data_IF_188658715547
#
_entry.id   IF_188658715547
#
_cell.length_a   1.000
_cell.length_b   1.000
_cell.length_c   1.000
_cell.angle_alpha   90.00
_cell.angle_beta   90.00
_cell.angle_gamma   90.00
#
_symmetry.space_group_name_H-M   'P 1'
#
loop_
_entity.id
_entity.type
_entity.pdbx_description
1 polymer ?
#
# COMPACT_ATOMS: atom_id res chain seq x y z
N UNK A 1 -21.65 -4.51 -10.22
CA UNK A 1 -22.14 -3.03 -9.88
C UNK A 1 -22.56 -2.47 -9.05
N UNK A 2 -23.94 -3.18 -7.79
CA UNK A 2 -24.77 -2.58 -7.27
C UNK A 2 -23.78 -2.28 -5.47
N UNK A 3 -22.42 -2.33 -5.78
CA UNK A 3 -21.45 -1.87 -3.99
C UNK A 3 -20.55 -0.68 -4.65
N UNK A 4 -20.36 -0.38 -5.98
CA UNK A 4 -19.89 0.64 -5.93
C UNK A 4 -20.74 1.92 -6.31
N UNK A 5 -21.78 1.65 -6.46
CA UNK A 5 -23.47 2.92 -6.54
C UNK A 5 -23.67 2.86 -4.53
N UNK A 6 -23.51 1.76 -4.22
CA UNK A 6 -23.95 2.16 -2.87
C UNK A 6 -22.71 3.04 -1.69
N UNK A 7 -21.35 2.67 -2.02
CA UNK A 7 -20.36 3.29 -1.43
C UNK A 7 -19.93 5.19 -2.37
N UNK A 8 -20.76 4.93 -3.27
CA UNK A 8 -20.82 6.31 -3.80
C UNK A 8 -22.26 7.17 -3.67
N UNK A 9 -23.32 6.42 -3.11
CA UNK A 9 -24.29 6.75 -2.56
C UNK A 9 -24.25 7.44 -1.35
N UNK A 10 -23.84 6.56 -0.26
CA UNK A 10 -23.07 6.56 0.88
C UNK A 10 -21.85 8.04 1.13
N UNK A 11 -21.46 8.21 0.26
CA UNK A 11 -20.53 9.16 0.17
C UNK A 11 -20.85 10.58 -0.28
N UNK A 12 -22.09 10.19 -0.79
CA UNK A 12 -22.48 11.59 -1.39
C UNK A 12 -23.97 12.10 -0.28
N UNK A 13 -24.18 10.87 0.60
CA UNK A 13 -25.22 11.18 1.72
C UNK A 13 -24.27 11.35 3.28
N UNK A 14 -23.29 12.26 3.16
CA UNK A 14 -22.31 12.81 4.06
C UNK A 14 -21.76 12.07 5.17
N UNK A 15 -21.66 10.96 5.21
CA UNK A 15 -21.28 9.97 6.61
C UNK A 15 -20.36 10.71 7.27
N UNK A 16 -21.04 11.38 8.20
CA UNK A 16 -20.30 12.78 9.38
C UNK A 16 -18.72 11.98 9.99
N UNK A 17 -17.79 11.27 9.64
CA UNK A 17 -16.76 11.00 10.48
C UNK A 17 -15.56 11.57 10.05
N UNK A 18 -15.60 12.81 9.45
CA UNK A 18 -14.12 13.44 8.62
C UNK A 18 -12.95 13.16 9.23
N UNK A 19 -12.67 13.22 10.95
CA UNK A 19 -11.60 12.74 11.70
C UNK A 19 -11.39 11.57 11.53
N UNK A 20 -12.60 10.57 11.60
CA UNK A 20 -12.19 8.95 11.07
C UNK A 20 -11.20 8.53 10.22
N UNK A 21 -11.49 8.94 9.11
CA UNK A 21 -11.14 9.40 7.50
C UNK A 21 -9.91 9.88 7.41
N UNK A 22 -9.76 11.11 8.20
CA UNK A 22 -8.03 11.82 8.40
C UNK A 22 -7.06 10.57 8.79
N UNK A 23 -7.60 10.03 10.45
CA UNK A 23 -7.23 9.06 11.00
C UNK A 23 -6.45 8.19 10.33
N UNK A 24 -7.28 7.25 9.71
CA UNK A 24 -6.86 6.46 8.94
C UNK A 24 -6.23 6.30 7.51
N UNK A 25 -6.38 7.62 6.83
CA UNK A 25 -5.35 8.28 5.83
C UNK A 25 -4.01 8.27 6.58
N UNK A 26 -3.97 9.17 7.28
CA UNK A 26 -2.60 8.88 8.02
C UNK A 26 -2.09 7.86 8.27
N UNK A 27 -2.47 6.86 9.15
CA UNK A 27 -2.05 5.97 9.50
C UNK A 27 -1.66 4.69 8.23
N UNK A 28 -2.36 5.02 6.88
CA UNK A 28 -2.21 4.10 6.12
C UNK A 28 -1.03 4.88 5.25
N UNK A 29 -1.15 6.50 4.91
CA UNK A 29 0.33 7.28 4.30
C UNK A 29 1.85 6.45 4.93
N UNK A 30 1.49 6.38 6.65
CA UNK A 30 2.58 5.82 7.10
C UNK A 30 3.08 5.02 6.82
N UNK A 31 2.51 3.60 6.17
CA UNK A 31 2.74 2.34 6.61
C UNK A 31 3.34 2.49 5.03
N UNK A 32 2.67 2.57 4.47
CA UNK A 32 2.73 3.10 2.94
C UNK A 32 3.75 3.66 2.52
N UNK A 33 4.35 4.96 3.27
CA UNK A 33 6.10 5.43 2.66
C UNK A 33 6.51 4.55 3.56
N UNK A 34 6.85 3.73 4.81
CA UNK A 34 7.53 2.87 5.38
C UNK A 34 7.79 1.58 4.81
N UNK A 35 6.76 1.35 3.76
CA UNK A 35 6.91 0.51 3.19
C UNK A 35 7.86 0.86 1.64
N UNK A 36 7.37 1.64 1.16
CA UNK A 36 8.57 2.16 -0.17
C UNK A 36 9.91 2.41 0.58
N UNK A 37 10.16 2.81 1.73
CA UNK A 37 11.52 3.08 2.33
C UNK A 37 12.10 1.79 2.29
N UNK A 38 11.70 0.56 3.18
CA UNK A 38 12.22 -0.87 3.28
C UNK A 38 12.08 -1.50 1.56
N UNK A 39 11.26 -1.09 1.20
CA UNK A 39 11.83 -2.21 -0.51
C UNK A 39 12.58 -1.47 -1.38
N UNK A 40 12.52 0.06 -1.50
CA UNK A 40 13.19 0.75 -2.58
C UNK A 40 14.14 1.61 -2.14
N UNK A 41 14.14 2.19 -1.36
CA UNK A 41 15.32 3.12 -0.70
C UNK A 41 16.34 2.68 -0.06
N UNK A 42 15.81 1.90 0.94
CA UNK A 42 16.85 1.16 2.13
C UNK A 42 17.96 0.59 1.85
N UNK A 43 18.13 0.04 0.09
CA UNK A 43 19.39 -0.69 -0.19
C UNK A 43 19.57 0.51 -1.12
N UNK A 44 19.54 1.40 -1.67
CA UNK A 44 20.31 2.83 -2.09
C UNK A 44 21.22 3.46 -0.74
N UNK A 45 20.31 3.61 -0.05
CA UNK A 45 20.65 4.32 0.87
C UNK A 45 22.22 3.66 1.62
N UNK A 46 22.05 2.39 2.28
CA UNK A 46 22.43 1.48 2.42
C UNK A 46 24.27 1.30 1.71
N UNK A 47 24.14 1.33 0.29
CA UNK A 47 25.19 1.74 -0.89
C UNK A 47 25.76 2.99 -0.84
N UNK A 48 25.01 4.06 -0.43
CA UNK A 48 24.95 5.50 -0.36
C UNK A 48 25.95 5.66 0.94
N UNK A 49 25.61 4.89 1.69
CA UNK A 49 26.96 5.29 3.16
C UNK A 49 27.62 4.23 3.42
N UNK A 50 28.42 3.74 2.00
CA UNK A 50 29.62 2.70 2.41
C UNK A 50 29.63 1.38 2.43
N UNK A 51 28.61 1.12 2.83
CA UNK A 51 28.41 -0.63 3.35
C UNK A 51 28.61 -1.33 2.18
N UNK A 52 28.74 -2.56 2.53
CA UNK A 52 28.90 -3.54 1.78
C UNK A 52 27.70 -4.26 1.48
N UNK A 53 27.73 -4.89 0.21
CA UNK A 53 26.08 -6.01 -0.28
C UNK A 53 25.79 -7.17 0.88
N UNK A 54 27.19 -7.28 1.79
CA UNK A 54 26.88 -8.56 2.15
C UNK A 54 26.83 -8.17 3.80
N UNK A 55 26.23 -6.86 4.04
CA UNK A 55 25.73 -6.54 5.77
C UNK A 55 24.81 -6.24 5.06
N UNK A 56 23.96 -5.84 3.71
CA UNK A 56 22.68 -5.76 3.88
C UNK A 56 21.54 -7.05 3.74
N UNK A 57 20.66 -6.82 5.31
CA UNK A 57 19.94 -8.29 5.48
C UNK A 57 18.80 -7.29 4.90
N UNK A 58 18.00 -7.83 3.83
CA UNK A 58 16.74 -7.99 3.22
C UNK A 58 15.27 -7.73 4.69
N UNK A 59 14.72 -6.77 4.88
CA UNK A 59 13.44 -7.37 5.90
C UNK A 59 12.35 -7.20 5.02
N UNK A 60 11.62 -8.05 4.71
CA UNK A 60 10.45 -7.90 4.02
C UNK A 60 9.41 -6.74 5.17
N UNK A 61 8.82 -5.76 4.74
CA UNK A 61 7.85 -5.05 5.42
C UNK A 61 6.96 -5.73 5.52
N UNK A 62 5.65 -4.70 6.16
CA UNK A 62 4.94 -5.41 6.61
C UNK A 62 3.86 -5.49 5.55
N UNK A 63 3.88 -6.73 4.84
CA UNK A 63 2.84 -6.58 3.50
C UNK A 63 1.35 -6.67 3.96
N UNK A 64 0.43 -6.18 2.97
CA UNK A 64 -0.55 -6.25 3.23
C UNK A 64 -1.60 -5.45 4.57
N UNK A 65 -0.94 -4.82 5.37
CA UNK A 65 -1.82 -4.17 6.10
C UNK A 65 -1.88 -2.60 5.37
N UNK A 66 -1.10 -2.09 5.03
CA UNK A 66 -0.89 -0.43 4.26
C UNK A 66 -2.09 -0.54 3.53
N UNK A 67 -2.09 -1.35 2.71
CA UNK A 67 -3.31 -1.24 1.73
C UNK A 67 -4.29 -1.37 1.82
N UNK A 68 -4.74 -2.39 2.85
CA UNK A 68 -5.89 -3.06 3.74
C UNK A 68 -6.39 -1.60 4.33
N UNK A 69 -5.84 -0.38 5.09
CA UNK A 69 -6.23 0.35 5.90
C UNK A 69 -6.19 1.57 4.75
N UNK A 70 -5.81 1.64 3.40
CA UNK A 70 -5.83 2.92 2.30
C UNK A 70 -7.24 2.45 1.47
N UNK A 71 -7.44 1.06 1.78
CA UNK A 71 -9.04 0.43 1.26
C UNK A 71 -9.89 1.19 1.85
N UNK A 72 -10.21 1.29 3.68
CA UNK A 72 -10.69 1.70 4.52
C UNK A 72 -10.94 3.17 4.33
N UNK A 73 -9.75 4.00 3.89
CA UNK A 73 -9.84 5.19 3.85
C UNK A 73 -10.06 5.35 2.50
N UNK A 74 -10.56 5.25 1.31
CA UNK A 74 -11.09 5.67 0.14
C UNK A 74 -12.73 5.34 0.53
N UNK A 75 -12.90 4.23 1.04
CA UNK A 75 -14.48 3.78 1.34
C UNK A 75 -14.95 4.79 2.58
N UNK A 76 -14.08 5.87 2.44
CA UNK A 76 -14.63 6.91 3.37
C UNK A 76 -15.34 8.51 2.75
N UNK A 77 -15.96 9.38 2.95
CA UNK A 77 -16.32 10.33 2.51
C UNK A 77 -14.54 11.30 2.25
N UNK A 78 -14.51 11.42 1.12
CA UNK A 78 -13.09 12.95 1.48
C UNK A 78 -13.41 13.47 0.15
N UNK A 79 -12.74 14.42 0.27
CA UNK A 79 -12.75 15.74 -1.52
C UNK A 79 -11.95 14.98 -2.37
N UNK A 80 -11.91 15.06 -3.47
CA UNK A 80 -11.46 15.10 -4.81
C UNK A 80 -9.73 14.53 -4.12
N UNK A 81 -8.92 15.69 -3.96
CA UNK A 81 -7.63 15.54 -3.39
C UNK A 81 -6.96 14.24 -2.82
N UNK A 82 -7.93 14.02 -1.54
CA UNK A 82 -7.66 12.94 -0.71
C UNK A 82 -7.96 11.44 -0.91
N UNK A 83 -8.50 11.95 -2.15
CA UNK A 83 -8.85 10.77 -2.72
C UNK A 83 -7.49 10.37 -4.01
N UNK A 84 -7.58 11.30 -4.78
CA UNK A 84 -6.21 11.41 -5.19
C UNK A 84 -5.07 10.80 -4.90
N UNK A 85 -4.84 11.48 -3.85
CA UNK A 85 -3.74 10.88 -2.88
C UNK A 85 -3.97 9.69 -1.89
N UNK A 86 -4.74 9.63 -1.90
CA UNK A 86 -5.14 7.73 -1.56
C UNK A 86 -4.55 6.52 -2.28
N UNK A 87 -5.26 7.12 -3.68
CA UNK A 87 -5.23 6.35 -4.71
C UNK A 87 -3.38 6.13 -5.13
N UNK A 88 -2.97 7.17 -5.38
CA UNK A 88 -0.89 7.55 -5.35
C UNK A 88 -0.64 6.53 -4.67
N UNK A 89 -0.72 6.58 -3.07
CA UNK A 89 -0.20 6.08 -1.56
C UNK A 89 -0.33 4.45 -1.78
N UNK A 90 -1.57 3.68 -2.42
CA UNK A 90 -1.90 2.56 -2.60
C UNK A 90 -0.59 1.76 -3.79
N UNK A 91 -0.38 2.97 -5.05
CA UNK A 91 0.13 2.67 -5.55
C UNK A 91 1.64 2.05 -5.64
N UNK A 92 2.28 3.01 -4.56
CA UNK A 92 3.32 3.03 -4.21
C UNK A 92 3.34 2.38 -2.91
N UNK A 93 2.55 1.76 -2.34
CA UNK A 93 2.48 0.56 -1.24
C UNK A 93 3.13 -0.94 -1.51
N UNK A 94 4.35 -1.20 -2.18
CA UNK A 94 5.07 -2.06 -2.44
C UNK A 94 4.40 -3.49 -1.42
N UNK A 95 3.68 -3.10 -0.36
CA UNK A 95 3.85 -3.67 0.67
C UNK A 95 2.27 -4.37 0.58
N UNK A 96 1.46 -4.06 -0.66
CA UNK A 96 0.28 -3.84 -0.38
C UNK A 96 -0.29 -5.39 -0.99
N UNK A 97 -1.80 -5.53 -1.27
CA UNK A 97 -2.32 -7.08 -1.59
C UNK A 97 -1.70 -7.13 -3.38
N UNK A 98 -1.99 -6.07 -3.81
CA UNK A 98 -2.10 -5.58 -5.40
C UNK A 98 -0.52 -6.49 -5.50
N UNK A 99 0.21 -5.42 -5.49
CA UNK A 99 2.02 -6.04 -5.32
C UNK A 99 1.92 -7.43 -5.00
N UNK A 100 1.58 -7.79 -3.63
CA UNK A 100 1.46 -9.46 -3.56
C UNK A 100 1.33 -10.32 -4.48
N UNK A 101 -0.13 -9.60 -5.39
CA UNK A 101 -0.61 -10.30 -6.16
C UNK A 101 0.43 -10.82 -7.64
N UNK A 102 1.05 -9.60 -7.56
CA UNK A 102 1.88 -9.20 -8.65
C UNK A 102 3.07 -10.33 -8.75
N UNK A 103 3.57 -10.32 -7.77
CA UNK A 103 4.86 -10.89 -7.55
C UNK A 103 4.08 -12.71 -7.52
N UNK A 104 4.11 -13.13 -6.48
CA UNK A 104 3.05 -14.49 -6.61
C UNK A 104 2.98 -14.73 -8.04
N UNK A 105 2.01 -14.05 -8.98
CA UNK A 105 2.03 -14.28 -10.58
C UNK A 105 2.96 -14.65 -11.02
N UNK A 106 3.74 -13.57 -11.21
CA UNK A 106 5.45 -13.51 -11.73
C UNK A 106 6.17 -14.78 -10.99
N UNK A 107 6.47 -15.29 -10.06
CA UNK A 107 7.30 -16.13 -9.55
C UNK A 107 6.84 -17.59 -9.96
N UNK A 108 7.06 -18.18 -10.88
CA UNK A 108 6.94 -19.58 -10.92
C UNK A 108 6.69 -20.92 -9.95
N UNK A 109 7.39 -20.48 -8.39
CA UNK A 109 7.78 -21.62 -7.77
C UNK A 109 6.18 -21.35 -6.77
N UNK A 110 5.17 -20.27 -6.96
CA UNK A 110 4.00 -20.09 -6.62
C UNK A 110 2.60 -21.34 -7.00
N UNK A 111 3.05 -21.40 -8.24
CA UNK A 111 2.32 -22.22 -9.25
C UNK A 111 3.05 -24.00 -9.70
N UNK A 112 3.89 -24.20 -8.75
CA UNK A 112 4.70 -25.86 -8.55
C UNK A 112 5.29 -25.72 -9.79
N UNK A 113 5.81 -24.68 -10.80
CA UNK A 113 6.70 -24.88 -11.85
C UNK A 113 8.20 -25.12 -11.25
N UNK A 114 8.44 -26.01 -11.05
CA UNK A 114 9.90 -26.14 -11.07
C UNK A 114 10.72 -25.48 -12.02
N UNK A 115 11.46 -24.67 -11.49
CA UNK A 115 12.47 -24.02 -12.65
C UNK A 115 13.26 -24.88 -13.71
N UNK A 116 12.89 -25.94 -15.03
CA UNK A 116 14.37 -26.35 -15.55
C UNK A 116 15.38 -25.81 -15.76
#
# INVERSE_FOLDING_TARGET
MCGALFLTEWRLLGGQHPIVGYGIFVLGAIVSVVNYYISYLRYPVHRMLGNSKDSYKHVSGVPLFGGLVLIGAWLLPQNFWLSLATALLMLLDTGSISWFVVMAWSDPSFWGKKNA
#
